data_IF_322646831270
#
_entry.id   IF_322646831270
#
_cell.length_a   1.000
_cell.length_b   1.000
_cell.length_c   1.000
_cell.angle_alpha   90.00
_cell.angle_beta   90.00
_cell.angle_gamma   90.00
#
_symmetry.space_group_name_H-M   'P 1'
#
loop_
_entity.id
_entity.type
_entity.pdbx_description
1 polymer ?
#
# COMPACT_ATOMS: atom_id res chain seq x y z
N UNK A 1 7.74 6.15 10.28
CA UNK A 1 6.38 5.24 9.58
C UNK A 1 6.70 4.87 8.36
N UNK A 2 6.56 3.80 7.72
CA UNK A 2 6.52 2.90 6.54
C UNK A 2 5.60 3.05 5.92
N UNK A 3 5.33 3.26 4.53
CA UNK A 3 4.27 2.29 3.57
C UNK A 3 4.87 1.42 2.95
N UNK A 4 4.40 0.41 2.61
CA UNK A 4 4.62 -0.77 1.59
C UNK A 4 3.34 -0.73 0.46
N UNK A 5 3.87 -1.07 -0.81
CA UNK A 5 2.96 -1.00 -1.60
C UNK A 5 3.13 -1.99 -2.47
N UNK A 6 2.46 -2.76 -2.92
CA UNK A 6 2.32 -4.04 -4.34
C UNK A 6 1.17 -4.00 -4.97
N UNK A 7 1.70 -4.22 -6.15
CA UNK A 7 1.09 -4.78 -7.59
C UNK A 7 1.78 -5.39 -8.51
N UNK A 8 2.56 -6.27 -8.21
CA UNK A 8 3.37 -7.41 -9.02
C UNK A 8 2.78 -8.86 -9.21
N UNK A 9 2.12 -9.05 -8.51
CA UNK A 9 1.52 -10.25 -8.37
C UNK A 9 -0.20 -10.26 -8.79
N UNK A 10 -1.01 -11.08 -8.38
CA UNK A 10 -2.66 -11.16 -9.03
C UNK A 10 -3.76 -10.24 -8.23
N UNK A 11 -2.96 -9.08 -7.86
CA UNK A 11 -3.92 -8.00 -6.73
C UNK A 11 -3.17 -6.61 -6.28
N UNK A 12 -3.60 -5.93 -5.55
CA UNK A 12 -2.89 -4.36 -5.44
C UNK A 12 -3.27 -4.18 -3.87
N UNK A 13 -1.77 -4.32 -3.17
CA UNK A 13 -1.75 -3.99 -1.61
C UNK A 13 -1.09 -3.22 -1.38
N UNK A 14 -1.77 -2.64 -0.29
CA UNK A 14 -1.08 -0.90 0.70
C UNK A 14 -0.72 -1.71 2.12
N UNK A 15 0.23 -1.28 2.69
CA UNK A 15 0.43 -1.49 4.14
C UNK A 15 0.78 -0.43 4.88
N UNK A 16 0.94 0.03 5.71
CA UNK A 16 1.36 1.10 6.93
C UNK A 16 1.75 0.87 7.75
N UNK A 17 2.98 0.47 8.49
CA UNK A 17 3.46 0.30 9.60
C UNK A 17 4.26 1.63 10.37
N UNK A 18 4.35 1.38 11.39
CA UNK A 18 4.66 2.44 12.80
C UNK A 18 5.15 1.64 13.89
N UNK A 19 6.32 2.04 14.04
CA UNK A 19 7.01 1.30 15.10
C UNK A 19 7.26 -0.21 15.50
N UNK A 20 7.59 -0.70 14.10
CA UNK A 20 7.73 -2.14 13.67
C UNK A 20 6.19 -2.76 13.23
N UNK A 21 5.25 -2.58 13.89
CA UNK A 21 3.49 -2.86 13.65
C UNK A 21 3.14 -2.11 12.36
N UNK A 22 2.23 -2.90 12.19
CA UNK A 22 1.40 -2.85 11.04
C UNK A 22 0.20 -2.48 11.87
N UNK A 23 -0.51 -0.98 11.15
CA UNK A 23 -1.55 -0.41 11.48
C UNK A 23 -2.50 -0.17 11.31
N UNK A 24 -2.54 -0.36 9.58
CA UNK A 24 -3.70 -0.65 8.45
C UNK A 24 -2.95 -1.46 7.15
N UNK A 25 -3.59 -2.53 6.74
CA UNK A 25 -3.38 -2.61 5.32
C UNK A 25 -4.93 -3.53 4.69
N UNK A 26 -4.41 -3.35 3.50
CA UNK A 26 -5.12 -3.81 2.34
C UNK A 26 -4.97 -4.43 1.33
N UNK A 27 -5.36 -5.56 0.51
CA UNK A 27 -4.96 -6.54 -0.21
C UNK A 27 -6.37 -6.77 -0.97
N UNK A 28 -6.34 -6.25 -2.19
CA UNK A 28 -7.43 -6.48 -3.14
C UNK A 28 -7.40 -7.80 -4.69
N UNK A 29 -7.93 -8.69 -4.64
CA UNK A 29 -7.93 -9.57 -5.76
C UNK A 29 -7.50 -8.71 -7.58
N UNK A 30 -7.21 -8.70 -7.61
CA UNK A 30 -7.18 -8.13 -9.30
C UNK A 30 -6.48 -8.72 -10.53
N UNK A 31 -7.08 -8.98 -11.56
CA UNK A 31 -6.93 -9.34 -12.60
C UNK A 31 -5.63 -7.88 -14.05
N UNK A 32 -6.57 -6.74 -13.48
CA UNK A 32 -5.95 -5.71 -14.58
C UNK A 32 -6.28 -4.56 -13.54
N UNK A 33 -5.70 -3.22 -14.40
CA UNK A 33 -5.81 -2.02 -14.01
C UNK A 33 -5.17 -1.56 -11.88
N UNK A 34 -4.27 -1.70 -11.56
CA UNK A 34 -3.70 -1.87 -10.89
C UNK A 34 -3.12 -0.49 -11.08
N UNK A 35 -2.84 0.39 -11.89
CA UNK A 35 -2.08 1.89 -12.01
C UNK A 35 -3.36 2.66 -11.68
N UNK A 36 -4.37 2.09 -11.61
CA UNK A 36 -5.86 3.04 -11.38
C UNK A 36 -6.13 2.83 -10.06
N UNK A 37 -6.32 1.72 -9.31
CA UNK A 37 -6.72 1.53 -8.14
C UNK A 37 -5.70 1.87 -7.10
N UNK A 38 -4.37 1.35 -7.24
CA UNK A 38 -3.23 1.86 -6.02
C UNK A 38 -3.46 2.45 -5.42
N UNK A 39 -3.60 4.16 -6.11
CA UNK A 39 -3.26 5.61 -5.52
C UNK A 39 -4.67 5.79 -4.62
N UNK A 40 -5.94 5.12 -4.71
CA UNK A 40 -7.47 5.28 -4.17
C UNK A 40 -7.39 4.18 -3.17
N UNK A 41 -6.13 3.04 -3.24
CA UNK A 41 -6.40 2.07 -2.04
C UNK A 41 -5.20 2.89 -0.96
N UNK A 42 -4.43 3.58 -1.63
CA UNK A 42 -3.36 4.09 -0.39
C UNK A 42 -4.19 5.34 0.41
N UNK A 43 -4.68 6.08 -0.09
CA UNK A 43 -5.46 7.18 0.47
C UNK A 43 -6.51 6.51 1.44
N UNK A 44 -7.01 5.18 1.42
CA UNK A 44 -7.73 4.75 2.08
C UNK A 44 -7.18 4.09 3.36
N UNK A 45 -6.08 3.78 2.97
CA UNK A 45 -5.57 2.69 4.15
C UNK A 45 -4.57 4.10 5.07
N UNK A 46 -4.21 4.91 4.49
CA UNK A 46 -3.83 6.27 5.11
C UNK A 46 -4.95 6.99 5.89
N UNK A 47 -6.43 7.02 5.55
CA UNK A 47 -7.51 7.53 5.88
C UNK A 47 -7.48 6.33 7.48
N UNK A 48 -7.88 5.47 6.95
CA UNK A 48 -8.07 4.16 8.04
C UNK A 48 -6.82 4.20 9.37
N UNK A 49 -5.77 4.64 8.92
CA UNK A 49 -5.14 5.08 10.11
C UNK A 49 -4.97 6.47 10.53
N UNK A 50 -6.22 6.94 10.12
CA UNK A 50 -5.57 8.30 10.83
C UNK A 50 -4.23 9.46 10.80
N UNK A 51 -3.73 8.81 9.22
CA UNK A 51 -2.15 9.42 9.26
C UNK A 51 -2.35 10.47 7.96
N UNK A 52 -1.61 11.31 7.83
CA UNK A 52 -1.46 11.81 6.71
C UNK A 52 -0.22 11.90 5.57
N UNK A 53 -0.38 11.84 4.33
CA UNK A 53 0.87 11.25 3.55
C UNK A 53 1.66 11.76 3.99
N UNK A 54 2.18 13.35 4.28
CA UNK A 54 3.72 14.00 4.96
C UNK A 54 3.81 13.53 6.06
N UNK A 55 3.25 12.21 6.87
CA UNK A 55 3.80 11.61 7.90
C UNK A 55 4.46 10.61 7.46
N UNK A 56 4.62 9.96 6.27
CA UNK A 56 4.97 8.97 5.49
C UNK A 56 6.87 9.50 5.28
N UNK A 57 7.77 8.47 6.30
CA UNK A 57 9.22 8.40 5.60
C UNK A 57 9.92 7.67 4.98
N UNK A 58 9.02 6.77 4.42
CA UNK A 58 9.75 5.54 3.93
C UNK A 58 8.93 4.90 3.09
N UNK A 59 9.17 4.52 1.71
CA UNK A 59 8.23 3.61 1.17
C UNK A 59 8.75 2.47 0.78
N UNK A 60 7.96 1.06 1.24
CA UNK A 60 8.86 -0.16 0.98
C UNK A 60 7.83 -0.61 -0.30
N UNK A 61 8.50 -0.95 -1.76
CA UNK A 61 8.10 -1.34 -3.05
C UNK A 61 8.48 -2.89 -3.21
N UNK A 62 7.27 -3.87 -3.69
CA UNK A 62 7.87 -4.86 -4.10
C UNK A 62 8.17 -4.54 -5.75
N UNK A 63 9.61 -4.78 -5.97
CA UNK A 63 10.17 -4.80 -7.49
C UNK A 63 9.67 -5.83 -8.53
N UNK A 64 9.23 -7.13 -7.56
CA UNK A 64 9.21 -7.89 -8.57
C UNK A 64 10.18 -9.34 -8.14
N UNK A 65 9.88 -10.49 -9.27
CA UNK A 65 9.32 -10.43 -10.61
C UNK A 65 8.20 -10.52 -10.50
N UNK A 66 7.31 -9.40 -11.65
CA UNK A 66 5.84 -9.74 -11.87
C UNK A 66 5.36 -10.72 -12.73
N UNK A 67 3.88 -10.40 -13.26
CA UNK A 67 3.38 -11.25 -14.10
C UNK A 67 3.37 -10.07 -15.32
#
# INVERSE_FOLDING_TARGET
>A
MVLGLDAAGAGCGVAVRRDGQTVAARMEPMAQGHAVRLMPLVLEVLAEAGIAPGDIDLFGITTGPGS
#
